data_IF_001452915853
#
_entry.id   IF_001452915853
#
_cell.length_a   1.000
_cell.length_b   1.000
_cell.length_c   1.000
_cell.angle_alpha   90.00
_cell.angle_beta   90.00
_cell.angle_gamma   90.00
#
_symmetry.space_group_name_H-M   'P 1'
#
loop_
_entity.id
_entity.type
_entity.pdbx_description
1 polymer ?
#
# COMPACT_ATOMS: atom_id res chain seq x y z
N UNK A 1 9.40 26.81 3.78
CA UNK A 1 8.60 27.08 4.56
C UNK A 1 8.48 26.09 5.96
N UNK A 2 7.74 26.69 6.84
CA UNK A 2 7.77 25.97 7.94
C UNK A 2 6.81 24.50 7.54
N UNK A 3 7.71 24.08 8.64
CA UNK A 3 7.29 21.97 8.36
C UNK A 3 7.64 20.91 9.94
N UNK A 4 6.92 20.14 9.97
CA UNK A 4 5.22 19.99 9.44
C UNK A 4 4.42 20.36 10.35
N UNK A 5 3.05 20.54 10.09
CA UNK A 5 2.22 20.25 10.76
C UNK A 5 0.88 19.01 10.86
N UNK A 6 1.14 17.88 9.70
CA UNK A 6 0.73 17.12 10.01
C UNK A 6 0.42 15.89 10.98
N UNK A 7 -0.78 15.37 11.43
CA UNK A 7 -0.60 14.63 12.21
C UNK A 7 -1.58 13.17 11.94
N UNK A 8 -1.34 12.62 11.85
CA UNK A 8 -1.75 10.90 11.20
C UNK A 8 -3.01 10.49 12.09
N UNK A 9 -3.99 10.03 11.46
CA UNK A 9 -5.15 9.89 11.95
C UNK A 9 -6.12 8.91 11.31
N UNK A 10 -7.44 8.53 12.21
CA UNK A 10 -8.68 7.99 11.84
C UNK A 10 -9.57 8.91 12.07
N UNK A 11 -10.47 9.44 11.27
CA UNK A 11 -11.72 9.79 11.25
C UNK A 11 -12.68 9.51 10.95
N UNK A 12 -13.86 9.34 12.29
CA UNK A 12 -15.19 8.36 12.39
C UNK A 12 -16.52 9.34 12.13
N UNK A 13 -17.18 9.04 11.20
CA UNK A 13 -18.15 10.08 11.09
C UNK A 13 -19.59 9.02 10.87
N UNK A 14 -20.71 9.84 11.75
CA UNK A 14 -22.00 9.07 11.23
C UNK A 14 -22.40 9.04 10.19
N UNK A 15 -22.70 8.00 9.51
CA UNK A 15 -23.04 7.68 7.93
C UNK A 15 -24.52 8.91 7.63
N UNK A 16 -25.13 8.69 8.61
CA UNK A 16 -26.48 8.94 8.17
C UNK A 16 -26.18 10.90 8.13
N UNK A 17 -25.90 11.46 9.32
CA UNK A 17 -25.67 13.09 9.17
C UNK A 17 -24.59 13.52 8.75
N UNK A 18 -23.66 12.51 8.51
CA UNK A 18 -22.15 13.37 8.13
C UNK A 18 -21.32 13.89 9.49
N UNK A 19 -21.92 13.77 10.24
CA UNK A 19 -21.66 14.70 11.79
C UNK A 19 -20.38 13.51 12.10
N UNK A 20 -18.93 14.10 13.00
CA UNK A 20 -18.25 13.22 12.99
C UNK A 20 -18.45 13.25 14.23
N UNK A 21 -18.11 11.80 14.89
CA UNK A 21 -17.74 11.26 16.17
C UNK A 21 -16.75 10.99 16.88
N UNK A 22 -16.01 10.73 16.34
CA UNK A 22 -14.58 11.07 16.96
C UNK A 22 -13.21 11.10 16.05
N UNK A 23 -11.83 11.83 16.06
CA UNK A 23 -10.81 11.09 15.12
C UNK A 23 -9.76 11.06 16.44
N UNK A 24 -9.35 9.60 16.45
CA UNK A 24 -8.15 8.92 16.75
C UNK A 24 -6.53 9.21 16.12
N UNK A 25 -5.58 9.99 16.78
CA UNK A 25 -4.24 10.09 16.35
C UNK A 25 -3.56 9.07 16.34
N UNK A 26 -2.62 9.01 15.31
CA UNK A 26 -1.30 7.76 15.78
C UNK A 26 -0.23 8.52 16.20
N UNK A 27 -0.15 9.66 16.60
CA UNK A 27 0.51 10.44 17.67
C UNK A 27 0.20 11.20 18.63
N UNK A 28 0.07 10.98 20.15
CA UNK A 28 -0.68 11.48 21.05
C UNK A 28 -0.53 12.68 21.18
N UNK A 29 0.25 13.53 21.06
CA UNK A 29 1.20 15.25 21.07
C UNK A 29 0.52 15.65 19.91
N UNK A 30 0.25 17.30 19.93
CA UNK A 30 -0.33 18.21 18.60
C UNK A 30 1.39 18.72 18.40
N UNK A 31 1.38 18.72 16.97
CA UNK A 31 2.20 19.56 16.53
C UNK A 31 2.99 20.57 17.37
N UNK A 32 3.69 21.14 17.52
CA UNK A 32 4.03 22.31 18.23
C UNK A 32 5.44 23.21 17.33
N UNK A 33 5.87 24.27 17.75
CA UNK A 33 6.78 25.05 17.21
C UNK A 33 8.49 24.46 18.28
N UNK A 34 9.31 23.62 16.95
CA UNK A 34 10.34 23.09 18.36
C UNK A 34 11.77 23.81 17.97
N UNK A 35 11.55 24.79 17.12
CA UNK A 35 13.07 25.56 16.81
C UNK A 35 12.75 25.92 15.29
N UNK A 36 13.86 26.32 14.86
CA UNK A 36 14.23 27.07 13.43
C UNK A 36 14.59 26.30 12.67
N UNK A 37 14.80 26.53 11.29
CA UNK A 37 15.53 25.90 10.10
C UNK A 37 16.90 26.58 9.97
N UNK A 38 17.53 26.07 9.07
CA UNK A 38 18.57 27.08 8.32
C UNK A 38 18.02 28.07 7.34
N UNK A 39 16.80 28.18 7.62
CA UNK A 39 16.52 29.39 6.34
C UNK A 39 15.59 30.34 7.27
N UNK A 40 15.83 30.16 8.83
CA UNK A 40 14.83 31.09 9.49
C UNK A 40 13.04 30.37 9.90
N UNK A 41 12.89 29.51 9.02
CA UNK A 41 11.34 29.24 9.14
C UNK A 41 10.83 28.27 10.09
N UNK A 42 10.12 28.25 11.02
CA UNK A 42 9.58 27.40 12.31
C UNK A 42 10.23 25.80 11.72
N UNK A 43 10.69 24.91 12.60
CA UNK A 43 10.57 23.70 12.45
C UNK A 43 9.11 23.19 13.44
N UNK A 44 8.45 22.37 13.23
CA UNK A 44 7.31 22.27 14.26
C UNK A 44 7.33 20.23 13.97
N UNK A 45 7.32 20.08 15.31
CA UNK A 45 6.82 18.34 15.79
C UNK A 45 6.19 18.19 16.96
N UNK A 46 5.85 17.05 17.34
CA UNK A 46 6.26 15.36 16.18
C UNK A 46 5.18 15.89 15.17
N UNK A 47 5.42 15.11 13.97
CA UNK A 47 4.52 15.45 12.73
C UNK A 47 4.22 13.74 11.83
N UNK A 48 3.29 13.44 11.23
CA UNK A 48 3.86 12.50 10.30
C UNK A 48 3.17 11.15 10.44
N UNK A 49 3.26 9.91 10.42
CA UNK A 49 2.83 8.64 11.45
C UNK A 49 1.16 8.80 10.29
N UNK A 50 1.46 9.06 8.87
CA UNK A 50 0.17 9.13 7.93
C UNK A 50 -0.56 7.62 7.95
N UNK A 51 -2.09 7.90 8.45
CA UNK A 51 -2.52 6.59 7.60
C UNK A 51 -3.26 6.73 6.28
N UNK A 52 -2.82 6.09 5.48
CA UNK A 52 -3.59 6.42 3.98
C UNK A 52 -4.08 5.14 3.09
N UNK A 53 -3.82 4.14 4.33
CA UNK A 53 -4.71 2.85 3.73
C UNK A 53 -6.08 2.43 4.27
N UNK A 54 -6.50 1.90 3.48
CA UNK A 54 -8.55 1.39 4.19
C UNK A 54 -8.34 0.13 5.67
N UNK A 55 -8.58 0.90 6.44
CA UNK A 55 -8.99 0.28 7.84
C UNK A 55 -9.42 -1.03 7.69
N UNK A 56 -8.77 -2.26 8.21
CA UNK A 56 -9.66 -3.40 8.27
C UNK A 56 -10.33 -3.18 9.69
N UNK A 57 -11.32 -3.93 9.62
CA UNK A 57 -12.93 -3.71 10.84
C UNK A 57 -12.58 -5.46 11.37
N UNK A 58 -12.36 -5.41 12.54
CA UNK A 58 -12.48 -6.85 13.18
C UNK A 58 -13.59 -6.30 14.69
N UNK A 59 -14.93 -6.55 13.80
CA UNK A 59 -15.65 -6.24 14.69
C UNK A 59 -16.29 -7.28 15.87
N UNK A 60 -15.83 -8.05 15.78
CA UNK A 60 -15.49 -9.72 16.82
C UNK A 60 -14.77 -8.79 17.95
N UNK A 61 -13.41 -8.47 17.89
CA UNK A 61 -12.48 -8.83 18.93
C UNK A 61 -12.59 -6.42 19.16
N UNK A 62 -14.06 -5.78 18.32
CA UNK A 62 -13.89 -4.43 18.53
C UNK A 62 -12.68 -3.34 18.27
N UNK A 63 -11.87 -3.94 17.21
CA UNK A 63 -10.98 -3.06 16.47
C UNK A 63 -11.35 -2.61 15.27
N UNK A 64 -10.33 -1.97 14.85
CA UNK A 64 -9.66 -1.56 13.08
C UNK A 64 -8.39 -2.05 13.65
N UNK A 65 -7.99 -2.53 12.43
CA UNK A 65 -6.59 -1.99 11.78
C UNK A 65 -5.93 -1.20 11.13
N UNK A 66 -5.06 -0.93 11.62
CA UNK A 66 -5.00 0.80 10.33
C UNK A 66 -2.83 0.42 10.05
N UNK A 67 -2.47 0.81 8.93
CA UNK A 67 -1.00 0.88 8.61
C UNK A 67 -0.31 2.08 9.09
N UNK A 68 0.33 2.56 9.45
CA UNK A 68 0.98 3.75 9.78
C UNK A 68 2.67 3.86 8.75
N UNK A 69 2.66 5.09 7.93
CA UNK A 69 3.85 5.66 7.46
C UNK A 69 4.85 6.29 8.44
N UNK A 70 5.93 7.19 7.68
CA UNK A 70 7.03 7.43 8.42
C UNK A 70 6.30 8.86 9.45
N UNK A 71 7.07 9.51 10.06
CA UNK A 71 7.37 10.47 10.75
C UNK A 71 7.57 11.61 9.58
N UNK A 72 7.27 12.70 10.16
CA UNK A 72 7.83 13.93 8.66
C UNK A 72 8.75 14.76 9.65
N UNK A 73 8.94 14.99 10.96
CA UNK A 73 9.74 15.57 11.70
C UNK A 73 10.46 14.50 12.67
N UNK A 74 12.13 14.81 13.28
CA UNK A 74 12.32 14.10 14.19
C UNK A 74 12.11 14.78 15.32
N UNK A 75 11.88 13.83 16.27
CA UNK A 75 12.64 12.71 16.54
C UNK A 75 11.28 11.27 15.85
N UNK A 76 11.64 10.58 15.32
CA UNK A 76 10.74 9.41 14.73
C UNK A 76 10.38 9.00 15.88
N UNK A 77 9.19 8.48 15.69
CA UNK A 77 8.28 8.21 17.11
C UNK A 77 7.72 6.29 17.02
N UNK A 78 7.51 6.01 17.63
CA UNK A 78 6.90 4.43 17.83
C UNK A 78 5.95 3.86 17.23
N UNK A 79 4.73 4.74 16.68
CA UNK A 79 3.64 4.94 15.82
C UNK A 79 4.24 5.19 14.35
N UNK A 80 4.85 5.37 13.79
CA UNK A 80 5.23 5.02 12.66
C UNK A 80 5.73 3.92 12.22
N UNK A 81 5.16 3.60 11.03
CA UNK A 81 5.92 2.34 10.25
C UNK A 81 5.50 1.08 10.66
N UNK A 82 3.97 1.27 11.52
CA UNK A 82 3.17 0.41 12.71
C UNK A 82 2.23 0.07 11.84
N UNK A 83 1.84 -1.41 12.33
CA UNK A 83 0.00 -2.05 12.19
C UNK A 83 -0.38 -1.11 13.55
N UNK A 84 -1.11 -0.68 13.73
CA UNK A 84 -2.01 0.07 15.09
C UNK A 84 -3.41 -0.48 14.99
N UNK A 85 -3.72 -1.41 16.32
CA UNK A 85 -5.16 -1.53 16.19
C UNK A 85 -6.13 -0.08 16.87
N UNK A 86 -6.95 0.24 16.71
CA UNK A 86 -7.60 0.98 17.54
C UNK A 86 -8.88 0.61 17.75
N UNK A 87 -9.74 1.14 19.20
CA UNK A 87 -10.59 0.73 19.45
C UNK A 87 -12.15 1.44 18.81
N UNK A 88 -12.72 0.63 18.03
CA UNK A 88 -14.16 0.85 17.85
C UNK A 88 -14.81 1.15 18.44
N UNK A 89 -14.59 1.57 19.96
CA UNK A 89 -15.60 2.36 20.65
C UNK A 89 -15.69 3.43 21.31
N UNK A 90 -14.02 3.85 21.31
CA UNK A 90 -13.75 5.12 21.91
C UNK A 90 -12.08 6.03 20.79
N UNK A 91 -11.87 4.82 19.94
CA UNK A 91 -10.73 5.24 18.97
C UNK A 91 -9.41 5.21 19.70
N UNK A 92 -9.30 4.78 21.26
CA UNK A 92 -8.32 4.26 21.65
C UNK A 92 -6.78 3.63 21.13
N UNK A 93 -5.68 3.77 21.16
CA UNK A 93 -5.07 2.80 20.36
C UNK A 93 -4.97 1.55 21.58
N UNK A 94 -5.05 0.74 21.11
CA UNK A 94 -5.53 -1.15 21.73
C UNK A 94 -4.02 -1.69 21.84
N UNK A 95 -3.28 -1.57 20.83
CA UNK A 95 -1.52 -2.11 20.50
C UNK A 95 -1.11 -1.59 19.34
N UNK A 96 0.04 -1.04 19.53
CA UNK A 96 1.24 -0.77 18.36
C UNK A 96 2.07 -1.43 17.99
N UNK A 97 2.55 -1.90 16.71
CA UNK A 97 3.70 -3.16 16.79
C UNK A 97 4.19 -2.41 15.38
N UNK A 98 5.24 -1.94 15.51
CA UNK A 98 6.31 -1.11 14.57
C UNK A 98 7.22 -2.22 13.92
N UNK A 99 7.22 -1.67 12.32
CA UNK A 99 8.09 -2.74 11.90
C UNK A 99 9.72 -2.11 11.66
N UNK A 100 9.51 -0.83 11.07
CA UNK A 100 10.51 0.39 10.71
C UNK A 100 10.69 1.66 11.84
N UNK A 101 11.53 1.16 12.67
CA UNK A 101 12.09 2.33 13.64
C UNK A 101 13.16 3.08 13.31
N UNK A 102 12.44 4.57 13.85
CA UNK A 102 13.69 5.69 12.96
C UNK A 102 13.08 5.99 11.78
N UNK A 103 12.45 5.72 11.13
CA UNK A 103 11.85 6.19 10.05
C UNK A 103 11.50 7.69 10.22
N UNK A 104 11.85 9.01 9.92
CA UNK A 104 11.63 10.22 10.02
C UNK A 104 12.19 10.57 8.43
N UNK A 105 11.08 10.56 7.28
CA UNK A 105 11.35 11.40 6.17
C UNK A 105 10.25 12.69 5.35
N UNK A 106 10.36 13.69 4.73
CA UNK A 106 9.90 14.21 4.09
C UNK A 106 10.53 14.68 2.47
N UNK A 107 9.28 15.07 1.88
CA UNK A 107 10.09 15.67 0.44
C UNK A 107 10.93 16.74 0.36
N UNK A 108 11.60 17.26 1.66
CA UNK A 108 12.38 18.03 1.81
C UNK A 108 13.77 17.36 1.84
N UNK A 109 13.62 16.37 1.67
CA UNK A 109 14.75 15.26 2.10
C UNK A 109 15.27 14.77 0.43
N UNK A 110 14.39 15.36 -0.66
CA UNK A 110 14.27 15.18 -2.22
C UNK A 110 15.30 16.50 -2.89
N UNK A 111 15.31 17.47 -1.92
CA UNK A 111 15.57 18.61 -2.39
C UNK A 111 17.47 19.04 -1.95
N UNK A 112 17.69 19.85 -2.76
CA UNK A 112 18.89 19.79 -2.81
C UNK A 112 19.43 20.29 -1.69
N UNK A 113 18.82 21.70 -1.01
CA UNK A 113 19.33 22.27 0.17
C UNK A 113 18.79 21.24 1.15
N UNK A 114 18.25 20.18 0.89
CA UNK A 114 17.60 19.55 2.57
C UNK A 114 16.98 20.36 3.57
N UNK A 115 16.37 21.54 3.56
CA UNK A 115 16.54 22.31 4.51
C UNK A 115 15.58 22.00 5.77
N UNK A 116 14.17 21.36 5.08
CA UNK A 116 13.47 20.50 6.08
C UNK A 116 13.35 18.83 6.35
N UNK A 117 14.68 18.42 5.66
CA UNK A 117 14.97 16.88 5.89
C UNK A 117 15.03 16.62 7.61
N UNK A 118 14.15 15.56 8.02
CA UNK A 118 15.09 15.48 9.32
C UNK A 118 15.95 14.85 9.28
N UNK A 119 17.38 14.34 10.45
CA UNK A 119 18.31 13.95 10.22
C UNK A 119 17.98 12.73 10.31
N UNK A 120 17.40 11.95 10.28
CA UNK A 120 17.29 10.45 10.64
C UNK A 120 17.42 10.12 9.08
N UNK A 121 16.88 10.81 7.77
CA UNK A 121 16.77 10.65 6.49
C UNK A 121 15.90 9.10 6.26
N UNK A 122 15.18 8.82 6.93
CA UNK A 122 14.63 7.16 6.58
C UNK A 122 14.33 6.72 5.53
N UNK A 123 14.02 5.68 5.23
CA UNK A 123 13.84 4.96 3.79
C UNK A 123 12.00 5.33 3.47
N UNK A 124 11.14 5.71 4.01
CA UNK A 124 9.88 6.15 3.60
C UNK A 124 9.35 4.85 3.32
N UNK A 125 9.16 3.69 4.47
CA UNK A 125 8.78 2.27 3.64
C UNK A 125 7.54 2.59 5.00
N UNK A 126 6.60 3.03 4.53
CA UNK A 126 4.99 3.49 5.01
C UNK A 126 4.43 1.76 4.55
N UNK A 127 3.52 1.37 5.39
CA UNK A 127 2.22 0.38 5.44
C UNK A 127 0.98 1.29 4.01
N UNK A 128 1.32 1.50 3.10
CA UNK A 128 0.43 2.06 1.83
C UNK A 128 -1.23 0.90 1.54
N UNK A 129 -0.44 -0.34 1.67
CA UNK A 129 -1.37 -1.40 1.48
C UNK A 129 -2.44 -1.38 2.97
N UNK A 130 -4.15 -1.92 2.43
CA UNK A 130 -4.77 -2.58 3.46
C UNK A 130 -3.94 -3.66 3.97
N UNK A 131 -4.73 -3.59 5.61
CA UNK A 131 -4.37 -4.62 6.31
C UNK A 131 -5.14 -5.73 5.57
N UNK A 132 -5.00 -7.14 5.76
CA UNK A 132 -5.70 -8.33 5.46
C UNK A 132 -6.58 -9.04 6.61
N UNK A 133 -7.87 -9.09 7.21
CA UNK A 133 -7.91 -10.16 8.21
C UNK A 133 -8.01 -11.60 7.26
N UNK A 134 -7.67 -12.48 7.61
CA UNK A 134 -7.59 -13.48 7.50
C UNK A 134 -7.75 -15.12 8.24
N UNK A 135 -8.27 -16.08 8.51
CA UNK A 135 -8.69 -17.10 8.80
C UNK A 135 -7.83 -17.86 8.53
N UNK A 136 -6.85 -19.18 9.16
CA UNK A 136 -6.71 -20.03 8.44
C UNK A 136 -7.30 -21.44 8.33
N UNK A 137 -7.14 -22.06 7.88
CA UNK A 137 -7.88 -23.18 8.20
C UNK A 137 -7.82 -24.25 9.28
N UNK A 138 -7.02 -24.31 9.83
CA UNK A 138 -6.33 -24.46 11.30
C UNK A 138 -7.44 -23.66 12.20
N UNK A 139 -7.84 -22.81 11.49
CA UNK A 139 -8.91 -21.62 13.07
C UNK A 139 -8.20 -20.75 13.56
N UNK A 140 -6.88 -20.20 12.97
CA UNK A 140 -6.24 -19.32 13.83
C UNK A 140 -6.41 -17.95 12.84
N UNK A 141 -6.87 -17.03 13.66
CA UNK A 141 -6.62 -15.58 12.89
C UNK A 141 -5.51 -14.90 12.60
N UNK A 142 -5.34 -14.19 11.92
CA UNK A 142 -4.17 -13.46 11.52
C UNK A 142 -4.92 -12.17 11.00
N UNK A 143 -4.03 -10.69 10.91
CA UNK A 143 -3.52 -9.72 10.34
C UNK A 143 -2.72 -9.92 9.42
N UNK A 144 -2.64 -9.67 8.67
CA UNK A 144 -1.81 -9.74 7.11
C UNK A 144 -1.38 -7.81 7.01
N UNK A 145 -0.28 -8.07 6.74
CA UNK A 145 0.64 -6.72 6.45
C UNK A 145 1.66 -6.62 5.79
N UNK A 146 1.57 -5.57 4.38
CA UNK A 146 2.85 -5.32 3.28
C UNK A 146 3.03 -4.60 3.49
N UNK A 147 4.21 -3.57 3.60
CA UNK A 147 5.26 -2.77 3.74
C UNK A 147 6.03 -2.32 2.47
N UNK A 148 6.13 -0.86 1.98
CA UNK A 148 6.92 -0.55 1.08
C UNK A 148 8.26 -1.00 1.34
N UNK A 149 8.45 -1.47 2.48
CA UNK A 149 10.17 -2.15 2.48
C UNK A 149 10.09 -3.69 1.51
N UNK A 150 9.34 -4.38 1.24
CA UNK A 150 9.20 -5.14 0.24
C UNK A 150 8.69 -6.48 1.28
N UNK A 151 8.92 -6.19 2.82
CA UNK A 151 8.43 -7.15 3.97
C UNK A 151 6.97 -7.36 4.12
N UNK A 152 6.63 -8.49 4.35
CA UNK A 152 4.98 -8.88 4.14
C UNK A 152 5.35 -9.56 5.93
N UNK A 153 4.37 -9.62 6.65
CA UNK A 153 3.97 -9.88 7.99
C UNK A 153 2.75 -10.76 8.36
N UNK A 154 2.56 -11.39 9.25
CA UNK A 154 1.44 -11.58 9.65
C UNK A 154 1.58 -11.79 11.65
N UNK A 155 0.85 -10.99 11.70
CA UNK A 155 0.76 -10.72 13.07
C UNK A 155 -0.16 -11.58 13.80
N UNK A 156 -0.55 -11.70 15.48
CA UNK A 156 -1.53 -12.12 16.24
C UNK A 156 -2.22 -11.58 16.81
N UNK A 157 -3.49 -11.01 16.54
CA UNK A 157 -4.35 -10.28 16.86
C UNK A 157 -4.44 -10.31 18.57
N UNK A 158 -4.51 -11.14 18.73
CA UNK A 158 -4.88 -11.84 20.19
C UNK A 158 -3.84 -11.52 21.02
N UNK A 159 -2.67 -11.26 20.57
CA UNK A 159 -1.41 -11.30 21.73
C UNK A 159 -0.61 -10.03 21.17
N UNK A 160 -1.81 -9.20 20.73
CA UNK A 160 -0.98 -7.59 20.76
C UNK A 160 -0.66 -7.35 19.79
N UNK A 161 -0.44 -8.06 18.75
CA UNK A 161 0.07 -7.56 17.13
C UNK A 161 1.26 -8.36 17.27
N UNK A 162 1.81 -9.39 17.93
CA UNK A 162 2.88 -10.15 18.13
C UNK A 162 3.20 -10.23 16.49
N UNK A 163 4.40 -10.35 16.04
CA UNK A 163 4.79 -11.36 14.54
C UNK A 163 4.85 -12.68 14.69
N UNK A 164 3.65 -13.05 13.85
CA UNK A 164 4.21 -14.28 13.98
C UNK A 164 4.66 -14.87 12.96
N UNK A 165 5.04 -14.54 11.54
CA UNK A 165 6.43 -14.99 10.45
C UNK A 165 6.24 -13.29 9.94
N UNK A 166 7.76 -12.76 9.07
CA UNK A 166 8.24 -12.00 8.66
C UNK A 166 8.53 -12.26 7.58
N UNK A 167 8.56 -11.74 6.17
CA UNK A 167 9.15 -12.58 4.75
C UNK A 167 9.62 -11.22 4.57
N UNK A 168 10.76 -11.53 3.77
CA UNK A 168 10.90 -9.98 2.55
C UNK A 168 10.87 -11.23 0.98
N UNK A 169 10.11 -9.90 0.40
CA UNK A 169 10.05 -10.79 -0.61
C UNK A 169 10.39 -9.58 -2.01
N UNK A 170 10.27 -8.51 -1.86
CA UNK A 170 10.84 -7.35 -2.29
C UNK A 170 12.46 -6.39 -1.90
N UNK A 171 12.77 -5.51 -3.44
CA UNK A 171 13.75 -5.00 -2.49
C UNK A 171 13.39 -3.94 -1.50
N UNK A 172 12.30 -3.11 -1.89
CA UNK A 172 11.57 -2.33 -1.21
C UNK A 172 11.85 -0.66 -2.19
N UNK A 173 11.39 0.10 -1.60
CA UNK A 173 11.51 1.52 -2.36
C UNK A 173 11.05 1.93 -1.93
N UNK A 174 10.68 3.58 -2.30
CA UNK A 174 9.02 4.64 -2.33
C UNK A 174 8.22 4.58 -3.03
N UNK A 175 8.18 3.87 -3.75
CA UNK A 175 7.37 3.06 -4.58
C UNK A 175 7.36 1.41 -4.56
N UNK A 176 9.16 1.04 -3.96
CA UNK A 176 8.84 -0.75 -3.97
C UNK A 176 7.70 -1.31 -3.05
N UNK A 177 8.65 -2.53 -2.88
CA UNK A 177 8.03 -3.54 -1.99
C UNK A 177 6.08 -3.53 -2.25
N UNK A 178 5.17 -3.74 -0.94
CA UNK A 178 4.27 -3.76 -1.32
C UNK A 178 3.62 -2.02 -1.20
N UNK A 179 2.45 -1.81 -2.06
CA UNK A 179 2.31 -0.75 -2.12
C UNK A 179 1.15 -0.12 -1.85
N UNK A 180 0.30 -0.60 -2.58
CA UNK A 180 -1.47 -0.73 -2.18
C UNK A 180 -2.46 -1.65 -1.76
N UNK A 181 -2.24 -2.67 -2.05
CA UNK A 181 -2.72 -4.38 -1.54
C UNK A 181 -2.82 -5.55 -1.64
N UNK A 182 -2.67 -6.56 -1.16
CA UNK A 182 -2.83 -7.69 -1.23
C UNK A 182 -4.04 -8.27 -1.49
N UNK A 183 -3.87 -10.14 -1.89
CA UNK A 183 -5.40 -10.55 -1.88
C UNK A 183 -4.93 -11.90 -1.19
N UNK A 184 -6.06 -12.44 -0.37
CA UNK A 184 -6.00 -13.18 0.41
C UNK A 184 -7.14 -14.60 -0.05
N UNK A 185 -7.01 -15.62 -0.42
CA UNK A 185 -8.07 -16.81 -0.68
C UNK A 185 -7.23 -18.00 0.08
N UNK A 186 -8.73 -18.63 0.80
CA UNK A 186 -8.19 -19.37 1.54
C UNK A 186 -6.79 -19.41 2.78
N UNK A 187 -5.58 -20.28 2.55
CA UNK A 187 -4.23 -20.46 2.86
C UNK A 187 -3.24 -19.51 2.67
N UNK A 188 -3.67 -19.16 1.32
CA UNK A 188 -2.77 -18.44 0.47
C UNK A 188 -2.93 -16.62 0.47
N UNK A 189 -2.16 -15.91 0.62
CA UNK A 189 -1.61 -14.48 0.31
C UNK A 189 -1.01 -14.42 -1.00
N UNK A 190 -1.62 -12.85 -1.67
CA UNK A 190 -0.90 -13.23 -3.12
C UNK A 190 -1.03 -12.01 -3.07
N UNK A 191 1.23 -11.75 -2.73
CA UNK A 191 1.49 -10.33 -2.87
C UNK A 191 2.22 -9.69 -4.35
N UNK A 192 1.48 -8.72 -4.62
CA UNK A 192 2.05 -7.61 -5.71
C UNK A 192 3.30 -7.22 -5.54
N UNK A 193 4.59 -7.29 -5.76
CA UNK A 193 5.51 -6.15 -5.68
C UNK A 193 5.84 -5.74 -6.51
N UNK A 194 6.29 -4.39 -6.53
CA UNK A 194 6.43 -3.13 -7.62
C UNK A 194 7.67 -3.05 -7.15
N UNK A 195 8.67 -2.71 -6.54
CA UNK A 195 9.88 -2.58 -6.39
C UNK A 195 10.89 -1.49 -7.77
N UNK A 196 9.78 -0.31 -7.60
CA UNK A 196 10.24 0.29 -8.60
C UNK A 196 11.82 0.95 -8.44
N UNK A 197 12.52 1.11 -9.37
CA UNK A 197 13.56 1.94 -9.51
C UNK A 197 13.84 2.80 -8.97
N UNK A 198 13.99 3.09 -7.59
CA UNK A 198 14.40 4.47 -7.01
C UNK A 198 15.54 5.04 -7.09
N UNK A 199 16.23 4.39 -7.57
CA UNK A 199 18.17 4.70 -7.65
C UNK A 199 18.79 4.30 -6.28
N UNK A 200 19.83 4.88 -6.32
CA UNK A 200 21.28 4.45 -5.19
C UNK A 200 20.79 4.30 -3.51
N UNK A 201 19.04 4.69 -3.36
CA UNK A 201 18.72 4.99 -1.73
C UNK A 201 18.23 3.66 -1.39
N UNK A 202 17.97 2.88 -2.33
CA UNK A 202 17.39 1.52 -2.23
C UNK A 202 18.37 0.43 -2.89
N UNK A 203 19.54 0.02 -2.18
CA UNK A 203 20.63 -0.74 -2.76
C UNK A 203 19.64 -2.39 -3.01
N UNK A 204 20.14 -3.20 -3.99
CA UNK A 204 20.02 -4.29 -4.58
C UNK A 204 19.12 -4.67 -5.37
N UNK A 205 18.67 -5.76 -5.75
CA UNK A 205 17.96 -5.65 -7.52
C UNK A 205 16.89 -5.95 -7.33
N UNK A 206 16.04 -5.08 -7.89
CA UNK A 206 14.36 -4.95 -7.58
C UNK A 206 13.86 -6.54 -7.85
N UNK A 207 12.68 -6.87 -7.31
CA UNK A 207 12.05 -7.97 -7.44
C UNK A 207 10.87 -8.08 -7.97
N UNK A 208 10.25 -7.44 -8.96
CA UNK A 208 9.06 -6.94 -9.03
C UNK A 208 7.79 -7.88 -9.98
N UNK A 209 6.76 -8.13 -9.42
CA UNK A 209 6.15 -9.50 -9.66
C UNK A 209 4.95 -9.95 -8.50
N UNK A 210 4.44 -10.95 -9.18
CA UNK A 210 3.62 -11.81 -7.59
C UNK A 210 4.05 -12.79 -7.61
N UNK A 211 3.63 -12.36 -5.52
CA UNK A 211 3.96 -13.99 -4.97
C UNK A 211 3.18 -14.13 -4.58
N UNK A 212 3.05 -15.84 -4.14
CA UNK A 212 2.01 -16.55 -3.36
C UNK A 212 2.66 -16.48 -2.45
N UNK A 213 2.36 -16.98 -1.09
CA UNK A 213 2.60 -17.24 0.26
C UNK A 213 1.87 -17.40 1.39
N UNK A 214 2.32 -19.01 1.64
CA UNK A 214 1.01 -19.35 2.53
C UNK A 214 0.92 -18.93 4.35
N UNK A 215 0.17 -18.39 4.39
CA UNK A 215 -0.07 -17.29 5.61
C UNK A 215 -0.01 -17.89 6.60
N UNK A 216 0.22 -19.20 7.05
CA UNK A 216 0.65 -19.81 8.27
C UNK A 216 1.92 -19.77 8.87
N UNK A 217 3.12 -19.90 7.46
CA UNK A 217 4.43 -20.16 8.01
C UNK A 217 5.11 -18.54 6.87
N UNK A 218 4.62 -18.28 6.46
CA UNK A 218 4.81 -17.18 5.80
C UNK A 218 6.27 -18.00 4.40
N UNK A 219 5.87 -19.23 3.77
CA UNK A 219 6.65 -19.52 3.26
C UNK A 219 6.12 -19.33 1.70
N UNK A 220 7.01 -19.06 0.48
CA UNK A 220 6.53 -18.58 -0.67
C UNK A 220 5.98 -20.26 -1.36
N UNK A 221 5.37 -20.32 -1.90
CA UNK A 221 4.62 -20.79 -2.86
C UNK A 221 5.39 -20.72 -4.01
N UNK A 222 5.14 -19.99 -5.38
CA UNK A 222 5.57 -19.92 -6.27
C UNK A 222 5.73 -18.34 -6.28
N UNK A 223 6.65 -17.52 -7.26
CA UNK A 223 6.90 -16.36 -7.37
C UNK A 223 6.96 -16.32 -9.36
N UNK A 224 6.31 -15.23 -9.83
CA UNK A 224 5.94 -14.55 -11.06
C UNK A 224 6.64 -13.68 -11.26
N UNK A 225 8.05 -13.44 -11.80
CA UNK A 225 8.47 -12.13 -11.80
C UNK A 225 7.58 -11.11 -12.99
N UNK A 226 7.32 -10.11 -13.03
CA UNK A 226 7.04 -9.17 -13.91
C UNK A 226 8.40 -8.96 -15.09
N UNK A 227 7.81 -9.49 -16.01
CA UNK A 227 8.50 -8.99 -17.36
C UNK A 227 8.58 -7.70 -17.69
N UNK A 228 9.70 -6.88 -18.55
CA UNK A 228 10.06 -5.26 -18.61
C UNK A 228 9.29 -5.30 -20.15
N UNK A 229 8.37 -4.88 -20.15
CA UNK A 229 7.65 -4.57 -21.76
C UNK A 229 7.53 -3.16 -21.95
N UNK A 230 8.22 -2.51 -21.39
CA UNK A 230 8.55 -0.99 -21.25
C UNK A 230 8.53 -0.11 -22.51
N UNK A 231 9.85 -1.10 -23.61
CA UNK A 231 10.54 -0.34 -24.89
C UNK A 231 10.88 1.24 -24.45
N UNK A 232 11.26 1.67 -23.39
CA UNK A 232 11.64 3.14 -23.17
C UNK A 232 10.60 3.94 -22.89
N UNK A 233 9.46 3.56 -22.42
CA UNK A 233 8.31 4.37 -22.91
C UNK A 233 8.36 4.92 -21.36
N UNK A 234 7.98 6.22 -21.15
CA UNK A 234 8.27 6.98 -20.15
C UNK A 234 7.25 6.97 -18.86
N UNK A 235 7.91 6.65 -17.46
CA UNK A 235 7.03 6.53 -17.02
C UNK A 235 6.77 5.14 -16.41
N UNK A 236 6.65 4.10 -17.49
CA UNK A 236 6.41 2.59 -17.59
C UNK A 236 7.70 2.04 -16.34
N UNK A 237 7.05 1.18 -16.23
CA UNK A 237 7.91 0.46 -15.44
C UNK A 237 7.64 -1.01 -15.28
N UNK A 238 8.29 -2.32 -14.94
CA UNK A 238 7.46 -3.59 -14.82
C UNK A 238 6.71 -3.97 -13.54
N UNK A 239 6.89 -2.93 -12.17
CA UNK A 239 6.25 -3.03 -10.95
C UNK A 239 4.76 -3.25 -10.82
N UNK A 240 4.26 -4.29 -9.87
CA UNK A 240 2.81 -4.59 -9.49
C UNK A 240 2.16 -3.42 -8.21
N UNK A 241 2.42 -2.29 -9.04
CA UNK A 241 1.85 -1.30 -7.80
C UNK A 241 0.07 -1.08 -7.34
N UNK A 242 -0.96 -1.84 -8.02
CA UNK A 242 -2.14 -1.86 -7.52
C UNK A 242 -1.98 -2.55 -7.16
N UNK A 243 -3.51 -2.71 -6.09
CA UNK A 243 -3.97 -3.90 -5.24
C UNK A 243 -4.63 -4.98 -6.09
N UNK A 244 -4.44 -6.24 -5.69
CA UNK A 244 -4.52 -7.69 -6.46
C UNK A 244 -5.78 -7.83 -5.84
N UNK A 245 -6.59 -8.95 -6.78
CA UNK A 245 -7.97 -8.91 -6.31
C UNK A 245 -7.96 -10.57 -6.72
N UNK A 246 -8.16 -11.55 -5.88
CA UNK A 246 -8.21 -13.26 -5.91
C UNK A 246 -10.10 -13.29 -6.27
N UNK A 247 -9.86 -14.23 -7.77
CA UNK A 247 -11.12 -14.67 -8.52
C UNK A 247 -11.44 -16.69 -8.03
N UNK A 248 -12.08 -16.58 -8.42
CA UNK A 248 -12.47 -18.95 -8.67
C UNK A 248 -11.14 -18.85 -10.15
N UNK A 249 -9.88 -19.71 -9.58
CA UNK A 249 -8.99 -19.93 -10.54
C UNK A 249 -7.79 -19.03 -10.79
N UNK A 250 -8.53 -17.71 -10.09
CA UNK A 250 -7.10 -16.37 -11.06
C UNK A 250 -6.71 -15.89 -9.38
N UNK A 251 -5.58 -14.79 -9.57
CA UNK A 251 -5.56 -13.59 -9.62
C UNK A 251 -5.47 -12.65 -10.19
N UNK A 252 -5.85 -11.28 -10.08
CA UNK A 252 -6.17 -10.52 -11.31
C UNK A 252 -5.18 -9.10 -10.45
N UNK A 253 -3.54 -8.65 -11.13
CA UNK A 253 -3.50 -7.38 -10.89
C UNK A 253 -2.82 -6.72 -11.94
N UNK A 254 -3.16 -5.53 -12.06
CA UNK A 254 -2.44 -4.36 -12.93
C UNK A 254 -1.12 -3.98 -12.65
N UNK A 255 -0.24 -3.42 -13.51
CA UNK A 255 1.56 -3.38 -13.75
C UNK A 255 1.47 -1.69 -14.18
N UNK A 256 2.67 -0.93 -13.90
CA UNK A 256 2.89 0.50 -13.76
C UNK A 256 3.24 0.36 -15.45
N UNK A 257 3.46 -0.99 -15.95
CA UNK A 257 3.83 -0.90 -17.58
C UNK A 257 2.44 -0.92 -18.59
N UNK A 258 1.18 -0.78 -17.66
CA UNK A 258 -0.27 -1.01 -17.87
C UNK A 258 -0.89 -2.29 -18.82
N UNK A 259 0.07 -3.15 -18.16
CA UNK A 259 -0.68 -4.40 -18.48
C UNK A 259 -1.33 -4.81 -17.25
N UNK A 260 -2.97 -5.65 -17.40
CA UNK A 260 -3.83 -6.31 -16.47
C UNK A 260 -3.04 -7.72 -17.01
N UNK A 261 -2.86 -8.53 -15.86
CA UNK A 261 -2.49 -9.99 -15.70
C UNK A 261 -3.54 -10.41 -14.83
N UNK A 262 -3.95 -11.51 -15.92
CA UNK A 262 -4.52 -12.84 -14.37
C UNK A 262 -3.55 -13.89 -14.64
N UNK A 263 -3.39 -14.38 -13.32
CA UNK A 263 -2.40 -15.74 -12.94
C UNK A 263 -2.96 -16.72 -11.96
N UNK A 264 -2.48 -17.82 -13.06
CA UNK A 264 -2.91 -18.73 -12.02
C UNK A 264 -2.45 -18.80 -10.23
N UNK A 265 -3.70 -19.18 -9.66
CA UNK A 265 -3.67 -19.04 -8.03
C UNK A 265 -3.00 -20.28 -7.70
N UNK A 266 -2.68 -21.71 -8.41
CA UNK A 266 -1.81 -22.58 -8.51
C UNK A 266 -0.44 -22.51 -8.41
N UNK A 267 -0.26 -22.44 -9.63
CA UNK A 267 1.21 -22.07 -10.40
C UNK A 267 1.83 -20.68 -10.40
N UNK A 268 1.35 -19.51 -10.68
CA UNK A 268 1.28 -18.66 -10.76
C UNK A 268 1.84 -17.84 -12.25
N UNK A 269 1.37 -19.33 -13.13
CA UNK A 269 1.46 -18.79 -14.82
C UNK A 269 0.52 -17.95 -15.09
N UNK A 270 0.78 -17.20 -15.49
CA UNK A 270 -0.12 -16.08 -16.50
C UNK A 270 -1.09 -16.64 -17.30
N UNK A 271 -2.36 -16.48 -17.06
CA UNK A 271 -2.98 -17.53 -17.88
C UNK A 271 -3.70 -15.74 -18.64
N UNK A 272 -3.74 -14.70 -18.44
CA UNK A 272 -4.49 -13.51 -19.74
C UNK A 272 -3.51 -12.48 -18.77
N UNK A 273 -3.92 -11.67 -20.43
CA UNK A 273 -2.52 -10.03 -20.45
C UNK A 273 -3.70 -9.15 -20.89
N UNK A 274 -4.12 -8.21 -21.01
CA UNK A 274 -4.33 -7.07 -20.99
C UNK A 274 -3.66 -5.62 -21.24
N UNK A 275 -3.33 -5.37 -22.27
CA UNK A 275 -2.66 -3.99 -22.60
C UNK A 275 -3.73 -3.12 -22.92
N UNK A 276 -3.70 -1.69 -21.74
CA UNK A 276 -4.45 -0.79 -22.01
C UNK A 276 -3.65 0.78 -22.51
N UNK A 277 -2.60 0.57 -22.79
CA UNK A 277 -1.86 1.89 -23.16
C UNK A 277 -2.44 2.28 -24.57
N UNK A 278 -2.87 2.62 -24.88
CA UNK A 278 -3.84 2.80 -26.22
C UNK A 278 -4.96 3.98 -25.69
N UNK A 279 -5.57 4.39 -26.78
CA UNK A 279 -6.67 5.53 -27.28
C UNK A 279 -7.76 4.59 -26.86
N UNK A 280 -8.83 4.68 -26.15
CA UNK A 280 -10.30 4.21 -26.31
C UNK A 280 -11.29 4.95 -26.53
N UNK A 281 -12.47 4.47 -27.79
CA UNK A 281 -13.53 5.61 -27.85
C UNK A 281 -14.50 4.97 -26.30
N UNK A 282 -15.19 6.05 -25.92
CA UNK A 282 -15.89 6.16 -24.50
C UNK A 282 -17.16 5.57 -24.83
N UNK A 283 -17.91 5.03 -24.13
CA UNK A 283 -19.58 4.64 -24.30
C UNK A 283 -20.40 5.79 -24.68
N UNK A 284 -19.81 7.54 -24.11
CA UNK A 284 -20.39 8.47 -24.41
C UNK A 284 -20.25 9.33 -25.77
N UNK A 285 -19.40 8.37 -26.42
CA UNK A 285 -18.95 9.11 -27.77
C UNK A 285 -17.74 10.30 -27.68
N UNK A 286 -17.07 9.92 -26.56
CA UNK A 286 -16.12 10.73 -26.11
C UNK A 286 -14.45 9.57 -26.74
N UNK A 287 -13.46 10.47 -26.07
CA UNK A 287 -12.36 9.40 -25.89
C UNK A 287 -11.42 9.58 -24.85
N UNK A 288 -10.82 7.96 -24.55
CA UNK A 288 -10.03 7.99 -23.25
C UNK A 288 -8.48 7.50 -23.16
N UNK A 289 -7.84 8.07 -22.57
CA UNK A 289 -6.33 6.97 -22.92
C UNK A 289 -5.76 6.22 -21.50
N UNK A 290 -5.72 4.97 -21.93
CA UNK A 290 -4.93 3.83 -20.91
C UNK A 290 -3.41 4.70 -20.84
N UNK A 291 -3.30 4.07 -19.31
CA UNK A 291 -1.93 4.31 -18.84
C UNK A 291 -1.61 2.55 -17.91
N UNK A 292 -1.03 3.39 -16.83
CA UNK A 292 -0.29 2.48 -15.46
C UNK A 292 -1.26 1.91 -14.78
N UNK A 293 -1.29 0.68 -14.29
CA UNK A 293 -2.31 0.23 -13.20
C UNK A 293 -1.30 0.92 -12.02
N UNK A 294 -2.21 1.45 -11.19
CA UNK A 294 -1.77 2.04 -9.83
C UNK A 294 -2.93 2.12 -9.08
N UNK A 295 -2.28 2.83 -7.38
CA UNK A 295 -3.43 3.41 -6.58
C UNK A 295 -4.05 1.90 -5.58
N UNK A 296 -4.44 2.41 -4.99
CA UNK A 296 -5.04 1.61 -4.04
C UNK A 296 -6.49 0.61 -4.65
N UNK A 297 -6.99 1.05 -5.96
CA UNK A 297 -8.39 0.20 -6.25
C UNK A 297 -7.62 -0.83 -7.28
N UNK A 298 -7.98 -2.10 -6.84
CA UNK A 298 -7.98 -3.19 -7.41
C UNK A 298 -8.74 -3.25 -8.24
N UNK A 299 -8.90 -4.45 -9.18
CA UNK A 299 -9.77 -4.77 -9.79
C UNK A 299 -10.89 -5.28 -9.42
N UNK A 300 -12.51 -4.87 -9.34
CA UNK A 300 -13.43 -5.06 -8.69
C UNK A 300 -14.56 -5.92 -9.52
N UNK A 301 -15.13 -6.93 -9.22
CA UNK A 301 -16.03 -7.75 -9.79
C UNK A 301 -17.03 -7.45 -9.10
N UNK A 302 -18.28 -7.38 -10.08
CA UNK A 302 -20.03 -7.62 -9.52
C UNK A 302 -20.52 -8.06 -10.98
N UNK A 303 -21.46 -8.88 -10.39
CA UNK A 303 -22.64 -9.44 -11.86
C UNK A 303 -21.41 -10.07 -13.10
N UNK A 304 -20.75 -10.86 -12.86
CA UNK A 304 -19.82 -11.60 -13.59
C UNK A 304 -19.19 -10.55 -14.89
N UNK A 305 -19.16 -9.20 -14.75
CA UNK A 305 -17.89 -8.15 -14.65
C UNK A 305 -16.72 -7.85 -14.20
N UNK A 306 -15.93 -7.48 -14.80
CA UNK A 306 -14.45 -6.97 -13.86
C UNK A 306 -14.58 -4.90 -14.71
N UNK A 307 -14.47 -4.83 -13.13
CA UNK A 307 -14.23 -3.18 -13.58
C UNK A 307 -12.72 -2.84 -13.13
N UNK A 308 -11.91 -1.84 -13.26
CA UNK A 308 -10.95 -1.64 -13.79
C UNK A 308 -10.14 0.00 -14.16
N UNK A 309 -10.11 0.78 -13.25
CA UNK A 309 -9.23 2.07 -14.03
C UNK A 309 -7.63 1.87 -14.72
N UNK A 310 -7.51 2.62 -15.76
CA UNK A 310 -6.04 2.59 -16.14
C UNK A 310 -6.04 4.31 -16.21
N UNK A 311 -4.50 4.32 -15.92
CA UNK A 311 -4.02 5.82 -15.95
C UNK A 311 -4.15 6.82 -14.70
N UNK A 312 -4.70 6.80 -13.62
CA UNK A 312 -5.06 7.00 -12.71
C UNK A 312 -4.63 6.68 -11.72
N UNK A 313 -3.02 6.94 -11.58
CA UNK A 313 -2.10 6.95 -10.77
C UNK A 313 -1.39 7.96 -10.92
N UNK A 314 -0.83 8.42 -9.60
CA UNK A 314 0.18 9.57 -9.39
C UNK A 314 1.51 8.84 -9.13
N UNK A 315 2.42 10.27 -9.22
CA UNK A 315 4.10 9.52 -8.99
C UNK A 315 4.50 8.50 -9.93
N UNK A 316 5.51 9.03 -11.27
CA UNK A 316 6.29 7.75 -12.26
C UNK A 316 5.42 6.99 -12.40
N UNK A 317 3.78 7.05 -12.61
CA UNK A 317 2.55 6.86 -13.95
C UNK A 317 2.52 7.27 -14.93
N UNK A 318 2.39 6.33 -15.72
CA UNK A 318 1.92 6.68 -17.12
C UNK A 318 0.42 7.12 -17.42
N UNK A 319 0.36 8.40 -17.63
CA UNK A 319 -1.27 8.97 -16.96
C UNK A 319 -2.06 8.42 -17.57
N UNK A 320 -3.08 8.40 -17.79
CA UNK A 320 -4.58 7.96 -19.07
C UNK A 320 -5.84 8.29 -17.86
N UNK A 321 -6.90 8.44 -18.31
CA UNK A 321 -8.26 8.70 -17.55
C UNK A 321 -8.90 7.76 -17.83
N UNK A 322 -8.62 6.38 -18.47
CA UNK A 322 -10.28 5.07 -18.77
C UNK A 322 -10.46 4.46 -17.37
N UNK A 323 -12.21 4.14 -17.35
CA UNK A 323 -12.47 3.09 -16.76
C UNK A 323 -13.00 2.32 -17.67
N UNK A 324 -12.15 0.86 -17.43
CA UNK A 324 -12.60 -0.19 -17.88
C UNK A 324 -13.36 -1.08 -17.54
N UNK A 325 -14.57 -1.84 -18.49
CA UNK A 325 -15.65 -2.95 -17.86
C UNK A 325 -15.42 -3.77 -18.93
N UNK A 326 -14.83 -5.32 -18.48
CA UNK A 326 -14.70 -6.43 -18.90
C UNK A 326 -15.84 -7.84 -18.38
N UNK A 327 -16.47 -7.96 -19.86
CA UNK A 327 -17.84 -8.86 -19.43
C UNK A 327 -17.70 -10.26 -20.26
N UNK A 328 -18.07 -10.89 -19.90
CA UNK A 328 -18.14 -12.25 -20.91
C UNK A 328 -18.70 -12.43 -22.17
N UNK A 329 -18.01 -13.00 -23.17
CA UNK A 329 -17.83 -12.90 -24.69
C UNK A 329 -19.39 -13.48 -24.87
N UNK A 330 -19.94 -12.51 -25.98
CA UNK A 330 -21.31 -12.76 -25.94
C UNK A 330 -21.03 -14.21 -26.62
N UNK A 331 -22.10 -15.06 -26.71
CA UNK A 331 -22.01 -16.36 -27.33
C UNK A 331 -22.16 -16.37 -29.17
#
# INVERSE_FOLDING_TARGET
YACCTFRGGVAVYDARSGGKLLTSYTIAEPPAVVGKNAAGTDRIAPSGSPVWNTPALDVARGVMYVGTGENYSSPANDTSDAIIALSLKDGSIVWSQQMTAGDAWNMGCETEERINCPPEDGPDYDFGAATVLATTSEGRDLVLAGQKSGDVYALDPDRGGAIVWQKKLGRGGIQGGVHFGMAVDGDVLYVPISDFDGGPRWPGEPLPGMYAVDIRSGKVLWYTRAEDTCEGREFCQPGLSAAASAIEGGVVAGAMDGVLRVYDKATGEVLWTYDSVREFSTTDGGTAQGGSFGGAAGPVFSDGMMFVNSGYGIYFHMPGNVFLAFGPKSP
#
